data_IF_433299631064
#
_entry.id   IF_433299631064
#
_cell.length_a   1.000
_cell.length_b   1.000
_cell.length_c   1.000
_cell.angle_alpha   90.00
_cell.angle_beta   90.00
_cell.angle_gamma   90.00
#
_symmetry.space_group_name_H-M   'P 1'
#
loop_
_entity.id
_entity.type
_entity.pdbx_description
1 polymer ?
#
# COMPACT_ATOMS: atom_id res chain seq x y z
N UNK A 1 1.14 -23.48 -18.20
CA UNK A 1 0.90 -22.35 -17.30
C UNK A 1 1.86 -21.87 -16.81
N UNK A 2 2.00 -20.41 -16.38
CA UNK A 2 3.74 -19.92 -15.52
C UNK A 2 2.62 -19.07 -14.51
N UNK A 3 3.59 -19.62 -13.05
CA UNK A 3 3.02 -18.82 -12.16
C UNK A 3 4.33 -18.58 -11.43
N UNK A 4 5.19 -18.03 -11.45
CA UNK A 4 6.65 -17.61 -11.16
C UNK A 4 6.86 -16.45 -10.17
N UNK A 5 5.89 -15.89 -9.68
CA UNK A 5 5.65 -15.05 -8.62
C UNK A 5 4.91 -13.81 -8.92
N UNK A 6 4.61 -12.96 -8.07
CA UNK A 6 4.72 -11.49 -8.74
C UNK A 6 4.91 -10.34 -8.11
N UNK A 7 4.92 -8.95 -8.83
CA UNK A 7 6.00 -7.77 -8.75
C UNK A 7 4.64 -6.54 -8.41
N UNK A 8 4.85 -5.67 -7.23
CA UNK A 8 3.78 -4.53 -7.21
C UNK A 8 4.19 -3.59 -8.77
N UNK A 9 3.01 -2.91 -9.28
CA UNK A 9 3.07 -2.10 -10.33
C UNK A 9 3.05 -0.86 -10.00
N UNK A 10 4.38 -0.35 -10.40
CA UNK A 10 4.87 0.77 -9.56
C UNK A 10 5.05 1.97 -10.33
N UNK A 11 5.30 1.73 -11.95
CA UNK A 11 5.64 2.42 -12.90
C UNK A 11 5.00 3.75 -12.52
N UNK A 12 3.94 3.92 -13.02
CA UNK A 12 3.26 4.95 -12.64
C UNK A 12 3.72 5.76 -11.78
N UNK A 13 3.70 5.22 -10.44
CA UNK A 13 3.53 5.94 -9.23
C UNK A 13 5.19 6.21 -9.27
N UNK A 14 6.40 5.93 -9.86
CA UNK A 14 7.55 6.07 -10.19
C UNK A 14 7.67 7.23 -10.89
N UNK A 15 6.95 7.54 -12.30
CA UNK A 15 6.43 8.85 -12.82
C UNK A 15 6.43 10.13 -12.67
N UNK A 16 5.28 9.72 -11.57
CA UNK A 16 4.37 11.07 -10.55
C UNK A 16 5.69 11.28 -10.03
N UNK A 17 6.59 10.84 -9.14
CA UNK A 17 7.86 10.51 -8.36
C UNK A 17 7.30 10.18 -6.73
N UNK A 18 6.33 9.88 -6.76
CA UNK A 18 6.15 8.92 -5.66
C UNK A 18 7.23 8.06 -5.11
N UNK A 19 7.07 7.81 -4.08
CA UNK A 19 8.58 7.09 -3.12
C UNK A 19 8.08 5.68 -3.26
N UNK A 20 8.80 5.14 -4.19
CA UNK A 20 8.57 3.76 -4.41
C UNK A 20 9.75 2.72 -3.98
N UNK A 21 9.85 1.34 -3.30
CA UNK A 21 10.93 0.56 -2.85
C UNK A 21 11.03 -0.74 -3.77
N UNK A 22 11.61 -2.15 -3.73
CA UNK A 22 11.69 -2.79 -4.02
C UNK A 22 10.15 -3.89 -3.83
N UNK A 23 9.84 -3.31 -2.42
CA UNK A 23 8.40 -4.31 -2.13
C UNK A 23 6.87 -3.34 -2.97
N UNK A 24 7.33 -1.94 -3.13
CA UNK A 24 6.35 -1.01 -3.61
C UNK A 24 5.91 0.22 -3.49
N UNK A 25 5.18 0.63 -3.40
CA UNK A 25 4.93 2.08 -3.39
C UNK A 25 4.52 2.43 -1.59
N UNK A 26 5.56 3.33 -1.32
CA UNK A 26 5.34 3.01 0.26
C UNK A 26 4.26 4.36 0.44
N UNK A 27 4.21 3.47 1.56
CA UNK A 27 2.54 4.25 2.07
C UNK A 27 3.13 4.56 3.53
N UNK A 28 2.65 5.47 4.48
CA UNK A 28 2.38 5.46 5.69
C UNK A 28 1.17 4.67 6.13
N UNK A 29 0.96 5.29 7.77
CA UNK A 29 -0.29 4.18 8.19
C UNK A 29 -1.54 4.43 8.19
N UNK A 30 -1.64 5.62 7.19
CA UNK A 30 -2.71 6.22 6.33
C UNK A 30 -3.33 5.56 4.88
N UNK A 31 -2.19 4.83 4.80
CA UNK A 31 -2.09 4.34 3.34
C UNK A 31 -1.97 5.87 2.45
N UNK A 32 -1.44 6.98 3.10
CA UNK A 32 -0.94 8.01 2.16
C UNK A 32 0.60 8.33 1.52
N UNK A 33 0.83 8.09 0.63
CA UNK A 33 1.95 8.11 -0.71
C UNK A 33 3.01 9.76 -0.18
N UNK A 34 4.22 9.72 -0.42
CA UNK A 34 4.63 10.95 -0.16
C UNK A 34 4.59 11.99 -0.80
N UNK A 35 3.32 11.99 -1.49
CA UNK A 35 2.52 13.30 -2.43
C UNK A 35 1.28 13.22 -1.61
N UNK A 36 1.03 14.67 -0.96
CA UNK A 36 -0.24 15.00 -0.67
C UNK A 36 -0.98 14.54 -1.45
N UNK A 37 -2.31 14.08 -0.77
CA UNK A 37 -3.80 14.11 -0.80
C UNK A 37 -3.71 12.56 -2.50
N UNK A 38 -2.48 12.22 -2.22
CA UNK A 38 -1.99 10.75 -3.18
C UNK A 38 -2.28 9.48 -2.05
N UNK A 39 -3.08 8.89 -2.92
CA UNK A 39 -3.07 7.35 -1.44
C UNK A 39 -2.68 5.88 -2.91
N UNK A 40 -2.02 5.30 -1.96
CA UNK A 40 -2.38 3.68 -2.24
C UNK A 40 -2.87 2.65 -1.67
N UNK A 41 -3.13 1.27 -2.32
CA UNK A 41 -3.39 -0.08 -1.44
C UNK A 41 -3.58 -0.65 -2.41
N UNK A 42 -3.78 -2.38 -1.92
CA UNK A 42 -3.73 -3.37 -2.46
C UNK A 42 -2.24 -3.67 -2.81
N UNK A 43 -2.11 -4.72 -3.93
CA UNK A 43 -0.79 -5.21 -4.24
C UNK A 43 0.07 -4.59 -4.78
N UNK A 44 0.09 -3.35 -4.98
CA UNK A 44 0.86 -2.23 -5.48
C UNK A 44 1.86 -1.56 -4.53
N UNK A 45 1.23 -1.85 -2.96
CA UNK A 45 1.78 -1.32 -2.05
C UNK A 45 3.07 -1.94 -1.30
N UNK A 46 3.89 -1.40 -0.16
CA UNK A 46 4.74 -2.23 0.58
C UNK A 46 3.68 -2.05 1.74
N UNK A 47 4.07 -3.25 2.75
CA UNK A 47 3.66 -3.03 3.61
C UNK A 47 4.64 -3.82 4.89
N UNK A 48 4.00 -3.29 6.01
CA UNK A 48 5.15 -3.58 7.03
C UNK A 48 4.42 -4.62 8.26
N UNK A 49 5.18 -5.84 7.82
CA UNK A 49 4.81 -7.46 8.57
C UNK A 49 4.67 -7.46 10.03
N UNK A 50 3.53 -7.53 10.64
CA UNK A 50 3.53 -7.27 12.34
C UNK A 50 4.84 -8.36 12.98
N UNK A 51 4.72 -9.48 12.69
CA UNK A 51 5.69 -10.55 13.03
C UNK A 51 7.51 -10.03 13.18
N UNK A 52 7.74 -9.65 12.36
CA UNK A 52 9.19 -9.88 11.61
C UNK A 52 9.60 -7.87 11.70
N UNK A 53 8.16 -7.21 11.51
CA UNK A 53 8.60 -6.03 11.16
C UNK A 53 9.03 -5.88 9.68
N UNK A 54 9.69 -6.84 9.25
CA UNK A 54 9.87 -6.31 7.60
C UNK A 54 9.01 -5.66 6.79
N UNK A 55 9.40 -5.20 5.72
CA UNK A 55 8.71 -4.58 4.40
C UNK A 55 8.87 -5.52 3.44
N UNK A 56 7.09 -6.13 3.15
CA UNK A 56 6.67 -6.68 2.20
C UNK A 56 5.82 -6.11 1.25
N UNK A 57 5.93 -6.81 0.26
CA UNK A 57 5.23 -6.56 -0.16
C UNK A 57 3.48 -7.02 -0.32
N UNK A 58 2.15 -6.47 -0.81
CA UNK A 58 0.81 -6.52 -0.35
C UNK A 58 0.49 -7.56 -1.48
N UNK A 59 -0.45 -8.61 -0.69
CA UNK A 59 -0.84 -9.70 -2.05
C UNK A 59 -2.03 -10.53 -1.65
N UNK A 60 -3.39 -9.81 -0.64
CA UNK A 60 -3.93 -10.51 -0.42
C UNK A 60 -5.35 -9.84 -0.02
N UNK A 61 -6.50 -10.85 -0.98
CA UNK A 61 -7.40 -9.74 -1.47
C UNK A 61 -8.04 -9.18 -0.37
N UNK A 62 -8.23 -9.80 0.55
CA UNK A 62 -9.04 -9.84 1.82
C UNK A 62 -7.84 -8.28 2.77
N UNK A 63 -6.93 -8.29 2.34
CA UNK A 63 -6.06 -7.01 3.21
C UNK A 63 -6.68 -5.96 2.17
N UNK A 64 -6.05 -6.25 0.36
CA UNK A 64 -6.46 -5.34 -0.18
C UNK A 64 -7.83 -4.38 0.01
N UNK A 65 -9.18 -4.97 0.13
CA UNK A 65 -10.47 -4.79 0.45
C UNK A 65 -10.19 -3.86 2.03
N UNK A 66 -9.51 -4.40 2.94
CA UNK A 66 -9.71 -3.51 4.09
C UNK A 66 -8.79 -1.75 4.04
N UNK A 67 -7.84 -1.86 3.16
CA UNK A 67 -7.19 -1.52 2.65
C UNK A 67 -7.70 0.03 2.21
N UNK A 68 -8.31 -0.51 0.86
CA UNK A 68 -9.37 0.17 0.24
C UNK A 68 -10.29 0.93 1.17
N UNK A 69 -10.79 -0.07 1.93
CA UNK A 69 -11.87 0.89 3.19
C UNK A 69 -11.06 1.90 3.63
N UNK A 70 -10.03 1.74 4.19
CA UNK A 70 -9.68 2.27 5.24
C UNK A 70 -8.81 3.55 4.32
N UNK A 71 -8.60 3.68 3.27
CA UNK A 71 -8.04 4.80 2.05
C UNK A 71 -8.99 5.38 1.96
N UNK A 72 -10.74 4.96 1.65
CA UNK A 72 -11.57 6.04 1.67
C UNK A 72 -11.51 6.58 2.90
N UNK A 73 -12.01 5.48 3.92
CA UNK A 73 -12.28 7.21 5.64
C UNK A 73 -10.84 7.99 5.78
N UNK A 74 -9.72 7.79 5.05
CA UNK A 74 -8.62 8.68 5.56
C UNK A 74 -9.16 9.81 3.97
N UNK A 75 -9.65 9.59 2.61
CA UNK A 75 -9.79 10.10 2.03
C UNK A 75 -10.93 11.16 2.41
N UNK A 76 -11.95 10.81 2.90
CA UNK A 76 -12.96 11.75 3.65
C UNK A 76 -12.72 12.07 4.65
N UNK A 77 -11.40 12.59 5.02
CA UNK A 77 -10.93 13.63 5.96
C UNK A 77 -10.91 13.01 7.54
N UNK A 78 -11.15 11.56 8.01
CA UNK A 78 -10.77 11.01 9.34
C UNK A 78 -9.35 10.29 9.18
N UNK A 79 -9.37 10.19 10.48
CA UNK A 79 -7.86 9.46 10.86
C UNK A 79 -7.74 7.98 11.40
N UNK A 80 -7.57 7.62 10.50
CA UNK A 80 -8.13 5.84 10.89
C UNK A 80 -6.76 5.16 10.14
N UNK A 81 -5.53 4.63 10.92
CA UNK A 81 -4.77 3.90 10.59
C UNK A 81 -5.06 2.28 10.08
N UNK A 82 -4.14 1.61 8.73
CA UNK A 82 -4.51 0.55 8.90
C UNK A 82 -3.83 -1.04 9.78
N UNK A 83 -3.32 0.02 11.32
CA UNK A 83 -3.16 -0.93 12.06
C UNK A 83 -3.91 -0.45 13.33
N UNK A 84 -4.57 -1.15 13.92
CA UNK A 84 -5.53 -0.32 14.90
C UNK A 84 -6.79 -1.41 15.02
N UNK A 85 -7.47 -2.32 16.28
CA UNK A 85 -8.78 -2.32 16.66
C UNK A 85 -9.78 -1.35 16.64
#
# INVERSE_FOLDING_TARGET
>A
MFSTGIRANSELAEDAKIKVSPHGIVINERLQTSIPNIYACGDCIEIKEILTGKKVQSGYGTQADREGHIAGINIAGAMKPLWGW
#
